data_IF_180997166121
#
_entry.id   IF_180997166121
#
_cell.length_a   1.000
_cell.length_b   1.000
_cell.length_c   1.000
_cell.angle_alpha   90.00
_cell.angle_beta   90.00
_cell.angle_gamma   90.00
#
_symmetry.space_group_name_H-M   'P 1'
#
loop_
_entity.id
_entity.type
_entity.pdbx_description
1 polymer ?
#
# COMPACT_ATOMS: atom_id res chain seq x y z
N UNK A 1 -10.18 -19.56 -18.18
CA UNK A 1 -8.91 -18.60 -17.66
C UNK A 1 -7.33 -19.40 -16.83
N UNK A 2 -6.36 -19.45 -17.98
CA UNK A 2 -5.50 -20.69 -16.88
C UNK A 2 -5.34 -19.38 -15.90
N UNK A 3 -5.05 -20.35 -14.68
CA UNK A 3 -4.28 -20.07 -13.40
C UNK A 3 -3.70 -19.21 -13.64
N UNK A 4 -2.67 -19.24 -14.21
CA UNK A 4 -1.21 -17.70 -15.07
C UNK A 4 -1.74 -16.80 -14.58
N UNK A 5 -3.32 -16.60 -15.33
CA UNK A 5 -3.08 -14.66 -15.71
C UNK A 5 -3.81 -14.39 -13.69
N UNK A 6 -4.24 -15.21 -13.18
CA UNK A 6 -4.88 -15.23 -11.75
C UNK A 6 -4.05 -13.97 -10.61
N UNK A 7 -2.86 -14.54 -10.73
CA UNK A 7 -1.91 -14.02 -10.15
C UNK A 7 -1.12 -12.94 -10.01
N UNK A 8 -0.78 -12.54 -11.06
CA UNK A 8 -0.52 -10.73 -11.03
C UNK A 8 -1.88 -10.25 -11.33
N UNK A 9 -2.76 -10.63 -11.51
CA UNK A 9 -4.50 -9.79 -11.22
C UNK A 9 -4.84 -9.79 -9.95
N UNK A 10 -4.60 -10.63 -9.17
CA UNK A 10 -4.67 -10.72 -7.68
C UNK A 10 -3.81 -9.45 -6.81
N UNK A 11 -2.44 -9.66 -7.51
CA UNK A 11 -1.30 -8.87 -6.93
C UNK A 11 -1.51 -7.25 -7.47
N UNK A 12 -2.23 -7.00 -8.25
CA UNK A 12 -2.47 -5.70 -9.02
C UNK A 12 -3.71 -5.05 -7.52
N UNK A 13 -4.47 -5.93 -7.36
CA UNK A 13 -5.44 -5.79 -6.42
C UNK A 13 -5.01 -5.65 -5.03
N UNK A 14 -4.18 -6.43 -4.58
CA UNK A 14 -3.33 -6.05 -3.48
C UNK A 14 -2.71 -5.03 -3.61
N UNK A 15 -2.08 -4.83 -4.43
CA UNK A 15 -1.33 -3.04 -4.93
C UNK A 15 -2.65 -1.77 -4.64
N UNK A 16 -3.54 -2.19 -5.30
CA UNK A 16 -4.13 -0.46 -5.25
C UNK A 16 -5.49 -1.05 -3.54
N UNK A 17 -5.40 -1.82 -3.11
CA UNK A 17 -5.72 -2.31 -1.45
C UNK A 17 -4.62 -1.31 -0.81
N UNK A 18 -3.27 -1.58 -1.04
CA UNK A 18 -2.50 -0.93 -0.08
C UNK A 18 -2.15 0.73 -0.15
N UNK A 19 -2.61 1.15 -1.61
CA UNK A 19 -2.91 2.45 -1.79
C UNK A 19 -4.03 3.06 -1.31
N UNK A 20 -5.61 2.38 -1.07
CA UNK A 20 -6.31 2.97 -0.61
C UNK A 20 -6.35 3.11 0.59
N UNK A 21 -5.72 2.05 1.68
CA UNK A 21 -5.68 1.68 3.02
C UNK A 21 -4.84 2.90 3.62
N UNK A 22 -3.22 3.19 3.02
CA UNK A 22 -2.44 4.37 2.62
C UNK A 22 -3.13 5.93 2.69
N UNK A 23 -3.76 6.11 1.97
CA UNK A 23 -4.52 7.22 1.89
C UNK A 23 -5.33 7.31 2.73
N UNK A 24 -6.54 6.01 3.28
CA UNK A 24 -7.09 6.42 4.28
C UNK A 24 -6.91 6.60 5.98
N UNK A 25 -5.53 5.75 5.92
CA UNK A 25 -4.67 6.31 7.15
C UNK A 25 -4.19 7.56 7.19
N UNK A 26 -3.67 7.65 6.73
CA UNK A 26 -2.85 9.25 6.61
C UNK A 26 -3.98 10.57 6.61
N UNK A 27 -4.92 10.23 5.89
CA UNK A 27 -6.12 11.34 6.58
C UNK A 27 -6.80 11.22 7.71
N UNK A 28 -6.27 10.11 8.14
CA UNK A 28 -7.06 10.01 9.77
C UNK A 28 -5.81 10.33 10.60
N UNK A 29 -4.61 10.24 10.02
CA UNK A 29 -3.54 10.81 11.02
C UNK A 29 -3.31 11.76 10.75
N UNK A 30 -3.78 12.67 9.61
CA UNK A 30 -3.69 13.86 9.86
C UNK A 30 -4.88 14.85 10.25
N UNK A 31 -6.08 13.86 10.54
CA UNK A 31 -7.46 14.45 11.42
C UNK A 31 -7.27 14.43 12.83
N UNK A 32 -6.43 13.37 13.21
CA UNK A 32 -5.71 13.13 14.93
C UNK A 32 -4.90 14.19 15.19
N UNK A 33 -3.52 14.75 14.30
CA UNK A 33 -2.65 15.63 14.89
C UNK A 33 -3.24 17.02 14.64
N UNK A 34 -4.19 17.45 14.13
CA UNK A 34 -4.45 18.38 14.07
C UNK A 34 -5.52 18.89 14.88
N UNK A 35 -5.88 17.42 16.39
CA UNK A 35 -6.54 18.01 17.51
C UNK A 35 -5.81 17.47 18.40
N UNK A 36 -4.44 18.01 18.23
CA UNK A 36 -3.08 18.06 19.24
C UNK A 36 -2.74 16.56 19.49
N UNK A 37 -3.21 15.16 18.82
CA UNK A 37 -2.27 14.20 19.46
C UNK A 37 -1.16 13.49 18.20
N UNK A 38 -0.44 14.59 18.53
CA UNK A 38 0.46 14.89 17.71
C UNK A 38 1.83 13.08 17.71
N UNK A 39 1.99 12.55 18.69
CA UNK A 39 2.42 11.22 19.16
C UNK A 39 1.78 10.32 17.80
N UNK A 40 0.61 9.94 18.16
CA UNK A 40 -0.35 9.44 17.70
C UNK A 40 -0.44 9.22 16.38
N UNK A 41 -0.28 10.55 15.53
CA UNK A 41 -0.24 10.60 14.17
C UNK A 41 1.69 10.55 13.57
N UNK A 42 2.44 10.40 14.91
CA UNK A 42 4.22 10.43 14.35
C UNK A 42 4.05 8.62 14.29
N UNK A 43 2.92 7.91 15.21
CA UNK A 43 3.56 6.89 15.38
C UNK A 43 2.87 5.89 14.33
N UNK A 44 1.18 6.42 13.79
CA UNK A 44 1.22 6.00 12.68
C UNK A 44 1.69 6.71 11.60
N UNK A 45 1.94 7.42 11.35
CA UNK A 45 3.48 7.45 9.46
C UNK A 45 4.03 6.51 9.81
N UNK A 46 5.14 6.33 11.30
CA UNK A 46 6.06 5.42 11.26
C UNK A 46 5.40 3.94 10.93
N UNK A 47 4.44 3.66 11.10
CA UNK A 47 3.77 2.76 10.45
C UNK A 47 3.26 2.39 9.23
N UNK A 48 2.81 3.68 8.73
CA UNK A 48 2.73 3.65 7.12
C UNK A 48 3.91 3.06 6.13
N UNK A 49 5.31 3.30 6.77
CA UNK A 49 6.40 3.12 5.91
C UNK A 49 6.18 1.99 5.81
N UNK A 50 5.93 0.96 6.50
CA UNK A 50 5.81 -0.45 5.86
C UNK A 50 4.76 -0.94 4.83
N UNK A 51 3.58 0.17 4.79
CA UNK A 51 2.47 -0.35 3.37
C UNK A 51 2.94 -0.01 2.24
N UNK A 52 4.16 1.59 2.42
CA UNK A 52 4.34 1.82 1.36
C UNK A 52 5.63 0.93 0.70
N UNK A 53 6.61 0.51 1.70
CA UNK A 53 7.15 -0.57 1.31
C UNK A 53 6.62 -1.62 0.52
N UNK A 54 5.58 -2.05 1.13
CA UNK A 54 5.19 -3.77 0.61
C UNK A 54 4.57 -2.93 -0.80
N UNK A 55 4.06 -1.40 -0.69
CA UNK A 55 3.37 -1.29 -2.24
C UNK A 55 4.32 -1.45 -3.28
N UNK A 56 5.72 -0.51 -3.18
CA UNK A 56 7.04 -0.75 -3.40
C UNK A 56 7.36 -2.38 -4.16
N UNK A 57 7.14 -2.74 -3.30
CA UNK A 57 7.44 -4.63 -3.61
C UNK A 57 6.34 -4.98 -4.31
N UNK A 58 5.36 -4.83 -4.21
CA UNK A 58 3.96 -5.90 -5.20
C UNK A 58 4.43 -5.43 -6.78
N UNK A 59 4.43 -3.55 -6.84
CA UNK A 59 4.84 -3.12 -7.84
C UNK A 59 5.87 -3.77 -8.70
N UNK A 60 7.06 -3.79 -8.29
CA UNK A 60 8.09 -4.51 -8.54
C UNK A 60 8.06 -5.92 -9.16
N UNK A 61 7.73 -6.52 -8.05
CA UNK A 61 7.01 -8.01 -8.26
C UNK A 61 6.02 -8.21 -10.15
N UNK A 62 5.55 -6.52 -10.22
CA UNK A 62 3.96 -7.37 -11.11
C UNK A 62 4.88 -7.17 -12.15
N UNK A 63 6.11 -5.60 -12.23
CA UNK A 63 6.63 -5.61 -13.41
C UNK A 63 7.79 -6.79 -13.87
N UNK A 64 8.41 -7.13 -12.69
CA UNK A 64 8.82 -8.61 -13.27
C UNK A 64 8.26 -9.71 -13.91
N UNK A 65 6.92 -9.99 -13.46
CA UNK A 65 6.10 -10.58 -13.70
C UNK A 65 5.14 -10.67 -15.53
N UNK A 66 5.46 -9.59 -15.80
CA UNK A 66 4.39 -8.30 -16.83
C UNK A 66 5.50 -8.62 -18.02
N UNK A 67 6.76 -8.83 -17.57
CA UNK A 67 7.70 -8.35 -18.57
C UNK A 67 8.16 -9.45 -20.06
N UNK A 68 8.09 -9.03 -21.27
CA UNK A 68 7.64 -9.95 -21.85
C UNK A 68 9.18 -11.22 -22.07
N UNK A 69 9.46 -11.99 -22.73
CA UNK A 69 10.96 -12.82 -23.17
C UNK A 69 11.46 -12.19 -23.85
#
# INVERSE_FOLDING_TARGET
MPTSDLLPSLLSKLNENQLALEAAILELSNWVELRGAVEVADNVRGALVAIDRNEEFIKMTLAVMMTPE
#
